data_IF_166715768818
#
_entry.id   IF_166715768818
#
_cell.length_a   1.000
_cell.length_b   1.000
_cell.length_c   1.000
_cell.angle_alpha   90.00
_cell.angle_beta   90.00
_cell.angle_gamma   90.00
#
_symmetry.space_group_name_H-M   'P 1'
#
loop_
_entity.id
_entity.type
_entity.pdbx_description
1 polymer ?
#
# COMPACT_ATOMS: atom_id res chain seq x y z
N UNK A 1 -28.38 -4.43 1.97
CA UNK A 1 -27.57 -2.83 2.58
C UNK A 1 -26.26 -3.47 2.07
N UNK A 2 -25.51 -2.81 1.14
CA UNK A 2 -24.18 -3.11 1.27
C UNK A 2 -23.55 -3.19 2.57
N UNK A 3 -22.32 -3.87 2.63
CA UNK A 3 -21.52 -4.29 3.71
C UNK A 3 -20.95 -3.13 3.80
N UNK A 4 -20.89 -2.58 5.11
CA UNK A 4 -19.76 -0.92 5.43
C UNK A 4 -18.70 -2.02 5.39
N UNK A 5 -16.89 -1.63 5.61
CA UNK A 5 -16.41 -1.69 6.68
C UNK A 5 -16.54 -0.97 7.86
N UNK A 6 -15.99 -1.89 8.52
CA UNK A 6 -16.88 -1.77 10.06
C UNK A 6 -15.72 -0.75 10.60
N UNK A 7 -16.24 0.30 11.70
CA UNK A 7 -15.45 1.16 11.99
C UNK A 7 -15.41 0.13 14.17
N UNK A 8 -15.90 -0.53 14.23
CA UNK A 8 -15.62 -1.58 14.94
C UNK A 8 -14.34 -1.82 15.74
N UNK A 9 -13.42 -1.26 16.40
CA UNK A 9 -12.24 -1.57 17.04
C UNK A 9 -11.70 -2.24 17.98
N UNK A 10 -10.76 -3.00 18.02
CA UNK A 10 -10.51 -4.05 19.35
C UNK A 10 -9.44 -3.64 19.74
N UNK A 11 -8.82 -3.90 20.30
CA UNK A 11 -7.54 -4.19 21.40
C UNK A 11 -6.91 -5.23 21.57
N UNK A 12 -5.59 -5.15 21.15
CA UNK A 12 -4.73 -6.29 21.12
C UNK A 12 -3.94 -6.50 19.79
N UNK A 13 -4.02 -8.41 19.10
CA UNK A 13 -3.48 -8.81 17.78
C UNK A 13 -4.50 -8.95 16.88
N UNK A 14 -4.63 -9.05 15.72
CA UNK A 14 -5.51 -9.65 14.92
C UNK A 14 -5.33 -11.12 15.00
N UNK A 15 -5.88 -11.84 15.06
CA UNK A 15 -5.64 -13.57 14.43
C UNK A 15 -6.12 -13.73 12.97
N UNK A 16 -5.47 -13.91 12.18
CA UNK A 16 -5.69 -13.95 10.73
C UNK A 16 -6.10 -15.41 10.26
N UNK A 17 -4.94 -16.26 10.62
CA UNK A 17 -5.30 -17.81 10.34
C UNK A 17 -4.88 -18.07 11.37
N UNK A 18 -5.83 -19.59 11.25
CA UNK A 18 -6.01 -20.84 12.98
C UNK A 18 -4.35 -21.53 12.71
N UNK A 19 -3.75 -21.92 11.34
CA UNK A 19 -2.30 -22.18 11.02
C UNK A 19 -1.39 -21.51 11.87
N UNK A 20 -0.60 -22.01 12.45
CA UNK A 20 0.58 -21.16 13.14
C UNK A 20 1.50 -20.83 12.51
N UNK A 21 1.98 -21.66 11.24
CA UNK A 21 2.97 -21.30 10.01
C UNK A 21 2.21 -20.16 9.52
N UNK A 22 1.00 -20.46 8.78
CA UNK A 22 0.47 -19.23 8.38
C UNK A 22 0.17 -17.84 8.68
N UNK A 23 0.01 -18.59 10.56
CA UNK A 23 -0.08 -16.58 10.86
C UNK A 23 1.04 -16.33 10.95
N UNK A 24 1.93 -16.94 11.05
CA UNK A 24 3.40 -16.54 10.84
C UNK A 24 4.10 -15.22 9.95
N UNK A 25 3.38 -16.15 9.17
CA UNK A 25 3.47 -15.16 7.78
C UNK A 25 2.87 -14.05 7.32
N UNK A 26 2.19 -13.56 8.52
CA UNK A 26 1.59 -12.46 8.26
C UNK A 26 2.09 -11.31 9.04
N UNK A 27 2.84 -11.59 10.10
CA UNK A 27 3.62 -10.66 10.77
C UNK A 27 4.87 -10.66 10.36
N UNK A 28 5.55 -9.21 10.55
CA UNK A 28 6.51 -8.77 10.21
C UNK A 28 7.07 -7.39 10.91
N UNK A 29 8.22 -7.18 10.82
CA UNK A 29 9.14 -5.96 11.28
C UNK A 29 9.89 -4.93 10.59
N UNK A 30 9.87 -3.69 10.43
CA UNK A 30 10.39 -2.49 9.43
C UNK A 30 11.59 -3.13 9.00
N UNK A 31 12.38 -3.55 9.55
CA UNK A 31 13.97 -4.31 9.35
C UNK A 31 13.76 -5.02 8.47
N UNK A 32 13.48 -6.27 8.30
CA UNK A 32 13.03 -7.81 7.69
C UNK A 32 12.80 -6.85 6.41
N UNK A 33 11.54 -5.59 6.41
CA UNK A 33 10.58 -4.92 4.68
C UNK A 33 11.82 -4.11 3.92
N UNK A 34 13.24 -3.46 5.02
CA UNK A 34 13.54 -2.82 4.47
C UNK A 34 14.97 -3.70 4.16
N UNK A 35 15.56 -4.86 4.44
CA UNK A 35 16.16 -5.93 3.59
C UNK A 35 15.86 -6.00 2.55
N UNK A 36 14.89 -7.21 2.78
CA UNK A 36 14.09 -7.71 1.66
C UNK A 36 13.74 -6.92 -0.04
N UNK A 37 12.81 -5.78 0.28
CA UNK A 37 12.16 -5.10 -0.63
C UNK A 37 13.50 -4.22 -0.95
N UNK A 38 14.57 -3.47 0.07
CA UNK A 38 15.57 -3.19 -0.35
C UNK A 38 16.45 -3.84 -1.77
N UNK A 39 16.95 -5.33 -0.75
CA UNK A 39 17.74 -6.07 -2.05
C UNK A 39 17.06 -6.62 -3.80
N UNK A 40 15.83 -6.03 -3.35
CA UNK A 40 14.92 -6.75 -4.43
C UNK A 40 15.09 -5.68 -5.48
N UNK A 41 14.93 -4.00 -4.65
CA UNK A 41 15.17 -2.99 -5.72
C UNK A 41 16.32 -2.94 -6.30
N UNK A 42 17.37 -3.27 -5.55
CA UNK A 42 18.60 -2.83 -6.21
C UNK A 42 19.17 -3.98 -7.19
N UNK A 43 18.44 -5.58 -6.81
CA UNK A 43 18.70 -6.69 -8.42
C UNK A 43 17.46 -5.85 -9.36
N UNK A 44 16.20 -5.21 -9.24
CA UNK A 44 15.90 -4.67 -9.83
C UNK A 44 16.54 -3.57 -11.04
N UNK A 45 17.30 -2.71 -10.35
CA UNK A 45 18.07 -1.53 -10.69
C UNK A 45 19.30 -2.39 -11.62
N UNK A 46 20.13 -3.32 -10.87
CA UNK A 46 20.95 -3.43 -11.23
C UNK A 46 20.46 -4.58 -12.75
N UNK A 47 19.36 -5.39 -12.89
CA UNK A 47 19.04 -5.92 -14.50
C UNK A 47 18.66 -5.30 -15.01
N UNK A 48 18.01 -3.68 -14.73
CA UNK A 48 17.49 -2.27 -15.36
C UNK A 48 18.77 -2.33 -16.46
N UNK A 49 19.75 -1.79 -15.85
CA UNK A 49 21.02 -1.39 -16.19
C UNK A 49 21.83 -2.06 -17.21
N UNK A 50 22.62 -3.09 -15.99
CA UNK A 50 23.19 -4.22 -16.63
C UNK A 50 23.15 -5.25 -17.71
N UNK A 51 22.00 -5.50 -17.22
CA UNK A 51 21.10 -6.99 -18.33
C UNK A 51 20.28 -5.90 -19.29
N UNK A 52 19.20 -5.33 -19.08
CA UNK A 52 18.35 -4.67 -20.06
C UNK A 52 19.16 -3.39 -20.96
N UNK A 53 20.46 -2.84 -20.58
CA UNK A 53 21.13 -2.34 -21.40
C UNK A 53 20.34 -0.40 -21.63
N UNK A 54 19.65 -0.29 -20.65
CA UNK A 54 18.70 1.00 -20.04
C UNK A 54 20.32 1.98 -19.41
N UNK A 55 20.41 3.24 -20.28
CA UNK A 55 20.71 4.13 -19.82
C UNK A 55 20.59 4.51 -17.90
N UNK A 56 21.78 5.40 -17.19
CA UNK A 56 21.03 5.87 -16.27
C UNK A 56 20.20 6.54 -16.51
N UNK A 57 20.41 7.51 -17.35
CA UNK A 57 19.08 8.63 -17.57
C UNK A 57 17.72 8.79 -17.80
N UNK A 58 17.84 7.16 -18.17
CA UNK A 58 16.64 6.15 -18.55
C UNK A 58 16.11 5.32 -17.96
N UNK A 59 16.76 4.99 -16.83
CA UNK A 59 16.31 4.34 -15.94
C UNK A 59 15.90 5.17 -14.59
N UNK A 60 16.42 6.49 -14.51
CA UNK A 60 16.22 7.40 -13.60
C UNK A 60 14.81 8.02 -13.92
N UNK A 61 14.66 8.35 -15.34
CA UNK A 61 12.97 8.71 -15.42
C UNK A 61 12.02 7.99 -15.73
N UNK A 62 12.43 6.73 -15.80
CA UNK A 62 11.45 5.44 -15.85
C UNK A 62 11.06 5.11 -14.76
N UNK A 63 12.03 5.39 -13.52
CA UNK A 63 12.13 5.65 -11.84
C UNK A 63 11.15 6.28 -11.38
N UNK A 64 11.31 7.59 -11.70
CA UNK A 64 10.70 8.66 -11.49
C UNK A 64 8.71 8.54 -11.27
N UNK A 65 8.73 8.17 -12.97
CA UNK A 65 7.50 7.64 -13.89
C UNK A 65 7.08 6.48 -12.59
N UNK A 66 7.65 5.49 -12.20
CA UNK A 66 7.18 4.64 -11.54
C UNK A 66 6.46 5.01 -10.18
N UNK A 67 7.41 5.96 -9.79
CA UNK A 67 7.33 6.30 -8.31
C UNK A 67 6.30 7.40 -8.58
N UNK A 68 5.67 8.22 -9.25
CA UNK A 68 4.67 8.82 -9.32
C UNK A 68 3.39 7.85 -9.57
N UNK A 69 3.32 6.80 -10.79
CA UNK A 69 2.45 6.08 -10.73
C UNK A 69 2.08 5.21 -9.56
N UNK A 70 2.74 4.94 -8.61
CA UNK A 70 2.64 4.72 -7.84
C UNK A 70 1.26 5.33 -6.72
N UNK A 71 1.86 6.97 -6.56
CA UNK A 71 0.34 7.63 -5.78
C UNK A 71 -0.77 7.44 -6.66
N UNK A 72 -1.21 7.23 -7.26
CA UNK A 72 -2.18 6.73 -8.03
C UNK A 72 -2.64 5.33 -8.12
N UNK A 73 -1.67 4.26 -8.02
CA UNK A 73 -2.18 2.74 -7.76
C UNK A 73 -2.29 2.82 -6.07
N UNK A 74 -1.62 3.23 -5.44
CA UNK A 74 -2.04 3.49 -3.70
C UNK A 74 -3.96 3.69 -3.16
N UNK A 75 -3.92 5.20 -4.18
CA UNK A 75 -5.59 5.01 -3.93
C UNK A 75 -6.27 4.06 -4.67
N UNK A 76 -6.19 3.47 -5.72
CA UNK A 76 -7.12 2.86 -6.34
C UNK A 76 -6.98 1.62 -5.89
N UNK A 77 -5.79 0.56 -5.57
CA UNK A 77 -5.76 -0.28 -4.92
C UNK A 77 -6.43 -0.32 -3.31
N UNK A 78 -6.18 0.87 -2.70
CA UNK A 78 -6.62 1.29 -1.23
C UNK A 78 -8.16 1.10 -1.86
N UNK A 79 -9.50 2.16 -2.46
CA UNK A 79 -10.54 1.89 -2.37
C UNK A 79 -10.96 0.90 -3.29
N UNK A 80 -10.36 0.27 -4.39
CA UNK A 80 -11.39 -0.42 -4.75
C UNK A 80 -10.68 -1.98 -5.06
N UNK A 81 -9.68 -2.05 -4.20
CA UNK A 81 -8.94 -3.65 -4.22
C UNK A 81 -9.36 -3.82 -2.40
N UNK A 82 -8.77 -2.86 -1.40
CA UNK A 82 -8.19 -3.15 0.06
C UNK A 82 -10.05 -2.81 0.89
N UNK A 83 -10.88 -2.00 0.42
CA UNK A 83 -12.26 -1.60 0.68
C UNK A 83 -13.22 -2.17 0.05
N UNK A 84 -12.59 -3.17 -1.10
CA UNK A 84 -13.81 -4.12 -1.94
C UNK A 84 -14.42 -4.89 -1.04
N UNK A 85 -15.86 -5.17 -0.60
CA UNK A 85 -16.59 -6.15 0.21
C UNK A 85 -17.77 -6.35 -0.29
N UNK A 86 -18.09 -7.92 -0.40
CA UNK A 86 -19.45 -8.07 -0.62
C UNK A 86 -20.23 -9.15 0.55
N UNK A 87 -21.64 -9.16 0.18
CA UNK A 87 -22.13 -9.83 0.66
C UNK A 87 -21.50 -11.47 1.21
N UNK A 88 -20.80 -12.17 -0.14
CA UNK A 88 -20.47 -12.78 -0.36
C UNK A 88 -19.46 -13.44 0.44
N UNK A 89 -19.48 -14.29 1.65
CA UNK A 89 -18.17 -15.14 2.62
C UNK A 89 -16.75 -14.84 2.11
N UNK A 90 -16.52 -15.20 1.14
CA UNK A 90 -14.98 -15.16 0.07
C UNK A 90 -14.49 -14.11 0.12
N UNK A 91 -15.58 -12.63 -0.09
CA UNK A 91 -15.20 -11.34 -0.39
C UNK A 91 -14.97 -10.56 0.95
N UNK A 92 -15.63 -11.17 2.31
CA UNK A 92 -15.61 -10.70 3.11
C UNK A 92 -14.34 -11.11 4.22
N UNK A 93 -13.91 -12.20 3.58
CA UNK A 93 -12.59 -13.29 4.01
C UNK A 93 -11.61 -12.56 3.37
N UNK A 94 -11.54 -12.01 2.35
CA UNK A 94 -10.54 -11.51 1.53
C UNK A 94 -10.10 -10.27 2.18
N UNK A 95 -10.88 -9.55 2.12
CA UNK A 95 -10.99 -7.94 2.61
C UNK A 95 -10.57 -8.20 3.68
N UNK A 96 -11.05 -9.31 4.65
CA UNK A 96 -10.23 -9.09 6.42
C UNK A 96 -8.79 -9.81 6.39
N UNK A 97 -8.43 -10.44 5.41
CA UNK A 97 -7.06 -10.88 5.46
C UNK A 97 -6.35 -8.99 4.43
N UNK A 98 -6.59 -9.11 3.59
CA UNK A 98 -6.05 -7.89 2.79
C UNK A 98 -6.18 -6.25 3.93
N UNK A 99 -7.39 -5.76 4.47
CA UNK A 99 -7.45 -4.48 4.97
C UNK A 99 -8.04 -4.31 6.34
N UNK A 100 -9.01 -5.67 6.45
CA UNK A 100 -9.77 -5.53 7.12
C UNK A 100 -9.32 -5.51 8.77
N UNK A 101 -8.59 -6.98 8.95
CA UNK A 101 -7.68 -6.44 9.97
C UNK A 101 -6.67 -5.32 10.88
N UNK A 102 -6.43 -5.00 9.53
CA UNK A 102 -5.99 -3.77 10.20
C UNK A 102 -6.42 -2.15 10.50
N UNK A 103 -8.25 -1.85 9.77
CA UNK A 103 -9.15 -1.42 10.47
C UNK A 103 -9.89 -2.27 11.74
N UNK A 104 -9.67 -3.50 12.12
CA UNK A 104 -9.86 -4.11 13.66
C UNK A 104 -9.12 -3.80 14.16
N UNK A 105 -8.00 -3.53 14.16
CA UNK A 105 -6.57 -3.95 15.00
C UNK A 105 -6.00 -2.71 14.45
N UNK A 106 -6.17 -1.64 14.34
CA UNK A 106 -5.02 -0.35 14.30
C UNK A 106 -4.14 -0.18 14.76
N UNK A 107 -3.62 -0.49 15.99
CA UNK A 107 -2.56 -0.56 16.51
C UNK A 107 -1.66 -1.80 16.79
N UNK A 108 -2.20 -3.08 15.89
CA UNK A 108 -1.36 -4.13 16.14
C UNK A 108 -0.12 -3.68 14.89
N UNK A 109 1.35 -3.64 15.78
CA UNK A 109 2.02 -2.72 14.93
C UNK A 109 3.24 -4.16 14.23
N UNK A 110 2.32 -5.57 14.19
CA UNK A 110 3.28 -6.49 13.53
C UNK A 110 2.45 -6.94 12.49
N UNK A 111 1.06 -6.31 11.81
CA UNK A 111 0.47 -6.29 10.79
C UNK A 111 0.43 -4.87 10.21
N UNK A 112 1.20 -3.85 10.62
CA UNK A 112 1.21 -2.64 9.95
C UNK A 112 1.68 -2.62 8.40
N UNK A 113 2.64 -3.54 8.34
CA UNK A 113 3.53 -3.36 7.24
C UNK A 113 2.87 -4.86 6.45
N UNK A 114 2.96 -4.91 5.29
CA UNK A 114 2.88 -6.44 4.47
C UNK A 114 4.43 -7.18 4.50
N UNK A 115 3.91 -8.31 5.23
CA UNK A 115 5.28 -9.06 5.28
C UNK A 115 6.05 -9.41 4.18
N UNK A 116 7.38 -9.78 4.47
CA UNK A 116 7.99 -10.08 2.76
C UNK A 116 7.76 -11.12 2.15
N UNK A 117 6.78 -12.68 2.65
CA UNK A 117 6.52 -13.50 1.37
C UNK A 117 5.30 -12.71 0.51
N UNK A 118 3.94 -12.31 1.64
CA UNK A 118 2.94 -12.32 0.72
C UNK A 118 3.12 -10.77 -0.01
N UNK A 119 4.37 -10.07 0.25
CA UNK A 119 4.34 -8.91 -0.35
C UNK A 119 5.40 -8.93 -1.51
N UNK A 120 6.23 -9.90 -1.29
CA UNK A 120 6.70 -10.31 -2.82
C UNK A 120 6.07 -11.16 -3.89
N UNK A 121 5.18 -11.73 -3.44
CA UNK A 121 3.96 -12.69 -4.36
C UNK A 121 3.36 -11.29 -5.11
N UNK A 122 3.05 -10.39 -4.09
CA UNK A 122 1.80 -9.23 -4.66
C UNK A 122 2.40 -8.45 -5.67
N UNK A 123 3.97 -7.84 -5.24
CA UNK A 123 5.04 -7.19 -6.11
C UNK A 123 5.01 -8.22 -7.27
N UNK A 124 5.40 -9.26 -7.63
CA UNK A 124 5.58 -10.40 -8.60
C UNK A 124 4.32 -10.26 -9.51
N UNK A 125 3.32 -10.41 -9.05
CA UNK A 125 1.69 -10.39 -9.72
C UNK A 125 1.70 -8.92 -10.71
N UNK A 126 2.12 -7.74 -10.09
CA UNK A 126 1.81 -6.52 -9.87
C UNK A 126 3.18 -5.98 -10.85
N UNK A 127 4.63 -6.92 -10.98
CA UNK A 127 5.06 -6.76 -12.21
C UNK A 127 4.95 -7.49 -13.04
N UNK A 128 4.10 -8.70 -13.49
CA UNK A 128 3.97 -9.44 -14.35
C UNK A 128 2.84 -8.29 -15.18
N UNK A 129 2.13 -8.20 -14.12
CA UNK A 129 0.76 -6.88 -14.67
C UNK A 129 1.52 -5.88 -16.13
N UNK A 130 2.23 -5.06 -15.47
CA UNK A 130 3.09 -4.49 -16.10
C UNK A 130 3.90 -5.20 -17.17
N UNK A 131 4.77 -5.66 -16.93
CA UNK A 131 5.59 -7.04 -17.72
C UNK A 131 4.68 -6.77 -19.07
N UNK A 132 3.60 -7.39 -19.25
CA UNK A 132 2.27 -7.61 -20.09
C UNK A 132 1.79 -6.73 -21.05
N UNK A 133 1.90 -5.00 -20.18
CA UNK A 133 1.55 -3.87 -21.06
C UNK A 133 3.02 -3.29 -21.85
N UNK A 134 3.69 -3.36 -21.00
CA UNK A 134 5.21 -3.02 -21.98
C UNK A 134 5.71 -4.16 -22.89
N UNK A 135 5.23 -5.32 -22.97
CA UNK A 135 5.65 -6.42 -23.46
C UNK A 135 4.29 -6.16 -25.04
N UNK A 136 3.06 -6.11 -24.92
CA UNK A 136 2.13 -5.65 -25.55
C UNK A 136 2.59 -4.48 -26.42
N UNK A 137 3.10 -3.80 -25.95
CA UNK A 137 3.51 -2.22 -26.65
C UNK A 137 4.78 -2.56 -27.29
N UNK A 138 6.02 -3.09 -27.36
CA UNK A 138 7.22 -3.66 -27.70
C UNK A 138 8.48 -3.06 -27.03
N UNK A 139 8.05 -2.75 -25.78
CA UNK A 139 9.21 -1.79 -24.76
C UNK A 139 9.18 -2.41 -23.60
N UNK A 140 9.27 -3.80 -24.03
CA UNK A 140 9.60 -5.12 -22.48
C UNK A 140 10.65 -4.54 -21.42
N UNK A 141 11.68 -4.01 -22.18
CA UNK A 141 13.02 -3.53 -21.29
C UNK A 141 12.26 -2.49 -20.09
N UNK A 142 11.64 -1.62 -20.87
CA UNK A 142 11.55 -0.43 -19.51
C UNK A 142 10.36 -0.75 -18.29
N UNK A 143 10.10 -2.22 -18.09
CA UNK A 143 9.55 -2.51 -17.20
C UNK A 143 10.77 -2.39 -16.12
N UNK A 144 11.62 -3.03 -16.20
CA UNK A 144 12.79 -3.01 -15.43
C UNK A 144 13.39 -1.40 -14.86
N UNK A 145 13.17 -0.35 -15.71
CA UNK A 145 13.06 1.08 -14.81
C UNK A 145 11.93 1.35 -14.26
N UNK A 146 10.78 1.25 -14.65
CA UNK A 146 9.70 1.76 -13.91
C UNK A 146 9.31 0.80 -12.73
N UNK A 147 9.47 -0.38 -12.56
CA UNK A 147 8.87 -1.09 -11.23
C UNK A 147 9.68 -0.77 -10.26
N UNK A 148 11.37 -0.49 -10.21
CA UNK A 148 11.35 -0.32 -9.40
C UNK A 148 11.36 1.19 -8.54
N UNK A 149 10.90 1.97 -9.00
CA UNK A 149 10.52 3.58 -8.93
C UNK A 149 8.87 3.15 -8.69
N UNK A 150 7.96 1.99 -8.82
CA UNK A 150 6.80 2.01 -8.06
C UNK A 150 6.49 1.31 -7.16
N UNK A 151 7.77 0.21 -6.98
CA UNK A 151 8.05 -0.47 -5.70
C UNK A 151 8.59 0.16 -4.40
N UNK A 152 9.39 1.08 -4.80
CA UNK A 152 9.71 2.37 -3.55
C UNK A 152 9.04 3.35 -3.14
N UNK A 153 7.63 3.57 -3.87
CA UNK A 153 6.51 4.12 -3.70
C UNK A 153 5.70 3.74 -3.01
N UNK A 154 5.71 2.25 -3.35
CA UNK A 154 5.28 1.14 -2.50
C UNK A 154 5.63 1.44 -0.85
N UNK A 155 6.94 1.14 -0.95
CA UNK A 155 7.45 1.28 0.84
C UNK A 155 7.07 2.75 1.03
N UNK A 156 7.77 3.55 0.35
CA UNK A 156 7.33 4.77 1.36
C UNK A 156 5.89 4.95 1.52
N UNK A 157 4.67 4.55 0.92
CA UNK A 157 3.54 4.53 1.80
C UNK A 157 3.35 3.50 2.63
N UNK A 158 3.93 2.55 2.59
CA UNK A 158 4.06 1.08 3.69
C UNK A 158 4.49 2.40 5.13
N UNK A 159 5.87 2.58 4.92
CA UNK A 159 6.23 3.15 6.16
C UNK A 159 5.50 4.94 6.73
N UNK A 160 4.48 5.72 5.59
CA UNK A 160 3.86 6.79 5.91
C UNK A 160 2.70 6.14 6.96
N UNK A 161 2.30 4.77 6.17
CA UNK A 161 1.44 4.33 7.02
C UNK A 161 1.70 3.89 8.28
N UNK A 162 2.72 3.29 8.11
CA UNK A 162 2.92 2.66 9.76
C UNK A 162 3.42 3.80 10.80
N UNK A 163 4.24 4.86 10.10
CA UNK A 163 4.30 5.79 11.03
C UNK A 163 3.10 7.15 11.43
N UNK A 164 1.43 6.67 10.83
CA UNK A 164 0.48 7.76 11.11
C UNK A 164 -0.19 6.74 12.34
N UNK A 165 0.26 5.27 12.30
CA UNK A 165 -0.67 4.54 13.30
C UNK A 165 0.38 4.62 14.65
N UNK A 166 1.83 5.01 14.96
CA UNK A 166 2.44 4.45 15.70
C UNK A 166 2.91 5.97 15.98
N UNK A 167 3.38 7.32 15.41
CA UNK A 167 4.29 8.37 15.78
C UNK A 167 2.96 9.35 15.73
N UNK A 168 3.52 10.02 16.72
CA UNK A 168 2.91 11.68 16.66
C UNK A 168 2.90 12.33 15.54
N UNK A 169 1.70 13.18 14.63
CA UNK A 169 2.09 13.88 13.56
C UNK A 169 3.11 14.95 13.86
N UNK A 170 4.08 14.44 12.93
CA UNK A 170 5.14 15.90 12.45
C UNK A 170 4.33 17.11 12.23
N UNK A 171 4.53 18.44 12.73
CA UNK A 171 4.54 19.30 12.57
C UNK A 171 3.76 19.56 11.14
N UNK A 172 4.63 19.70 10.03
CA UNK A 172 4.43 19.73 8.42
C UNK A 172 3.28 18.78 8.09
N UNK A 173 3.18 17.57 9.07
CA UNK A 173 1.87 16.75 7.81
C UNK A 173 0.91 16.16 8.67
N UNK A 174 0.45 17.21 9.87
CA UNK A 174 -0.39 17.16 10.67
C UNK A 174 -1.64 16.63 9.88
N UNK A 175 -1.89 17.10 8.41
CA UNK A 175 -3.31 17.17 7.81
C UNK A 175 -3.30 15.43 7.44
N UNK A 176 -2.07 15.17 6.86
CA UNK A 176 -1.88 13.49 6.47
C UNK A 176 -2.23 12.34 7.41
N UNK A 177 -1.72 12.95 8.73
CA UNK A 177 -2.15 12.13 10.15
C UNK A 177 -3.62 11.85 10.52
N UNK A 178 -4.19 13.28 10.44
CA UNK A 178 -5.78 13.63 10.34
C UNK A 178 -6.57 12.71 9.47
N UNK A 179 -5.94 13.13 8.27
CA UNK A 179 -6.85 12.85 6.69
C UNK A 179 -6.54 11.05 7.04
N UNK A 180 -5.88 10.56 7.42
CA UNK A 180 -5.34 8.90 7.71
C UNK A 180 -6.41 8.15 8.90
N UNK A 181 -6.44 8.99 9.98
CA UNK A 181 -7.40 8.90 11.19
C UNK A 181 -8.71 9.20 11.08
N UNK A 182 -9.04 10.25 10.20
CA UNK A 182 -10.65 10.43 9.47
C UNK A 182 -10.89 8.90 8.81
N UNK A 183 -10.32 8.52 8.01
CA UNK A 183 -10.70 7.01 7.32
C UNK A 183 -10.73 6.56 8.08
N UNK A 184 -9.75 5.75 8.96
CA UNK A 184 -10.56 4.92 9.90
C UNK A 184 -11.22 4.64 10.90
N UNK A 185 -11.43 5.90 11.68
CA UNK A 185 -12.44 6.15 12.67
C UNK A 185 -13.48 6.98 12.03
N UNK A 186 -13.93 7.32 11.50
CA UNK A 186 -15.42 8.01 10.80
C UNK A 186 -15.90 7.78 9.36
N UNK A 187 -14.93 7.98 8.61
CA UNK A 187 -15.07 7.92 6.92
C UNK A 187 -14.25 6.73 6.33
N UNK A 188 -14.77 5.60 6.46
CA UNK A 188 -14.44 4.83 6.26
C UNK A 188 -14.52 4.81 4.25
N UNK A 189 -15.29 4.90 4.14
CA UNK A 189 -15.91 5.48 2.69
C UNK A 189 -15.14 6.49 1.87
N UNK A 190 -14.34 6.92 2.54
CA UNK A 190 -13.54 8.29 2.07
C UNK A 190 -11.91 8.44 2.52
N UNK A 191 -11.21 9.60 2.08
CA UNK A 191 -9.48 9.62 2.56
C UNK A 191 -8.68 8.31 2.72
N UNK A 192 -9.11 7.86 1.09
CA UNK A 192 -8.08 6.50 0.60
C UNK A 192 -7.08 6.69 0.46
N UNK A 193 -5.93 8.37 0.09
CA UNK A 193 -4.63 8.80 0.14
C UNK A 193 -4.24 8.30 1.58
N UNK A 194 -3.03 7.94 1.64
CA UNK A 194 -2.04 7.94 3.17
C UNK A 194 -1.02 8.48 2.87
N UNK A 195 0.07 8.09 2.00
CA UNK A 195 0.49 9.11 1.31
C UNK A 195 0.89 10.09 0.75
N UNK A 196 -0.53 10.64 0.29
CA UNK A 196 -0.81 12.13 -0.26
C UNK A 196 -2.32 12.13 -0.51
N UNK A 197 -2.76 13.30 -0.38
CA UNK A 197 -4.16 13.58 -0.34
C UNK A 197 -4.81 13.83 -1.87
N UNK A 198 -3.46 13.99 -2.78
CA UNK A 198 -4.37 14.59 -4.43
C UNK A 198 -5.30 13.85 -4.95
N UNK A 199 -5.08 12.53 -5.28
CA UNK A 199 -6.46 11.48 -5.87
C UNK A 199 -7.95 11.84 -4.76
N UNK A 200 -8.00 11.96 -3.67
CA UNK A 200 -9.13 12.02 -2.79
C UNK A 200 -9.87 13.27 -3.50
N UNK A 201 -8.63 14.28 -3.37
CA UNK A 201 -9.06 15.85 -4.32
C UNK A 201 -9.65 15.79 -5.82
N UNK A 202 -9.01 14.40 -6.47
CA UNK A 202 -9.60 14.46 -7.73
C UNK A 202 -10.80 13.73 -7.96
N UNK A 203 -10.77 12.47 -7.46
CA UNK A 203 -12.39 11.40 -7.45
C UNK A 203 -13.12 12.03 -6.00
N UNK A 204 -13.34 13.52 -5.30
CA UNK A 204 -14.21 13.96 -4.63
C UNK A 204 -14.35 12.83 -3.71
N UNK A 205 -13.42 12.17 -3.18
CA UNK A 205 -13.33 11.51 -1.62
C UNK A 205 -12.14 11.93 -0.42
N UNK A 206 -12.43 13.37 -0.67
CA UNK A 206 -11.74 14.41 0.75
C UNK A 206 -13.33 14.13 1.92
N UNK A 207 -12.63 13.34 2.97
CA UNK A 207 -13.58 13.80 4.11
C UNK A 207 -13.87 14.80 4.54
N UNK A 208 -15.40 15.28 5.03
CA UNK A 208 -15.83 16.58 5.55
C UNK A 208 -14.87 17.09 6.60
N UNK A 209 -15.06 18.56 6.45
CA UNK A 209 -14.23 18.99 7.29
C UNK A 209 -14.25 19.11 8.69
N UNK A 210 -13.74 18.99 9.78
CA UNK A 210 -14.06 18.47 11.36
C UNK A 210 -14.66 20.10 11.52
N UNK A 211 -15.94 19.54 11.83
CA UNK A 211 -17.02 21.08 12.35
C UNK A 211 -16.08 21.64 13.51
N UNK A 212 -15.67 23.12 13.55
CA UNK A 212 -14.62 23.57 14.73
C UNK A 212 -16.08 23.72 16.21
N UNK A 213 -15.55 23.24 16.96
CA UNK A 213 -15.82 22.73 18.26
C UNK A 213 -15.81 24.79 18.32
N UNK A 214 -17.30 25.29 18.47
CA UNK A 214 -17.57 26.34 19.30
C UNK A 214 -16.87 26.63 20.78
#
# INVERSE_FOLDING_TARGET
MKPRVTTEFQAGQAQIFKNPFLESLTKTDPISNIIVYGLTNLILAYVAIEVMGLSVLQFVGLFVIGLFFWTFAEYVLHRYVFHWVTEAKWSQRFHFIMHGAHHHFPKDEERLLMPPVPGLILASILFGFFFIIFWIVGYTQLVYGFFPGFFVGYLMYSFVHRATHVMKPPKRFKNLWMHHSLHHYQYPDKAFGVSNTFWDKVFGTMPPKPKRKK
#
